data_IF_453639571023
#
_entry.id   IF_453639571023
#
_cell.length_a   1.000
_cell.length_b   1.000
_cell.length_c   1.000
_cell.angle_alpha   90.00
_cell.angle_beta   90.00
_cell.angle_gamma   90.00
#
_symmetry.space_group_name_H-M   'P 1'
#
loop_
_entity.id
_entity.type
_entity.pdbx_description
1 polymer ?
#
# COMPACT_ATOMS: atom_id res chain seq x y z
N UNK A 1 6.01 -6.87 -5.27
CA UNK A 1 4.92 -5.53 -5.12
C UNK A 1 5.45 -4.32 -5.44
N UNK A 2 6.28 -3.89 -4.38
CA UNK A 2 6.70 -2.19 -4.57
C UNK A 2 7.41 -2.39 -5.63
N UNK A 3 8.44 -3.11 -6.42
CA UNK A 3 9.17 -2.47 -7.44
C UNK A 3 8.41 -2.63 -8.99
N UNK A 4 6.74 -3.25 -8.55
CA UNK A 4 5.86 -3.20 -9.86
C UNK A 4 5.35 -1.60 -9.59
N UNK A 5 4.75 -1.02 -8.64
CA UNK A 5 4.73 0.38 -8.25
C UNK A 5 5.70 0.97 -8.66
N UNK A 6 6.86 0.93 -8.42
CA UNK A 6 8.16 1.79 -8.94
C UNK A 6 8.07 2.02 -10.40
N UNK A 7 7.91 0.71 -10.99
CA UNK A 7 8.17 0.91 -12.24
C UNK A 7 7.27 1.56 -12.95
N UNK A 8 5.81 1.63 -12.65
CA UNK A 8 4.46 2.34 -13.08
C UNK A 8 4.69 3.69 -12.76
N UNK A 9 5.41 3.91 -11.58
CA UNK A 9 5.36 5.65 -11.26
C UNK A 9 6.56 5.97 -11.95
N UNK A 10 7.72 5.60 -12.42
CA UNK A 10 9.13 6.23 -13.37
C UNK A 10 8.56 5.99 -14.43
N UNK A 11 6.97 5.44 -14.99
CA UNK A 11 6.89 5.38 -16.65
C UNK A 11 7.59 4.53 -17.52
N UNK A 12 9.07 3.55 -17.01
CA UNK A 12 9.03 2.31 -17.56
C UNK A 12 8.21 0.83 -17.62
N UNK A 13 7.30 0.87 -16.88
CA UNK A 13 6.27 0.11 -17.14
C UNK A 13 4.82 0.67 -17.20
N UNK A 14 4.06 0.18 -18.31
CA UNK A 14 2.57 0.14 -18.04
C UNK A 14 2.02 -1.08 -17.29
N UNK A 15 1.07 -0.74 -17.24
CA UNK A 15 -0.27 -1.13 -16.34
C UNK A 15 -0.11 -2.55 -16.82
N UNK A 16 -0.25 -3.27 -18.12
CA UNK A 16 -0.50 -4.13 -18.33
C UNK A 16 0.87 -4.96 -18.34
N UNK A 17 1.87 -4.65 -18.79
CA UNK A 17 3.20 -5.04 -18.75
C UNK A 17 3.70 -5.59 -16.93
N UNK A 18 3.22 -4.52 -16.13
CA UNK A 18 3.56 -4.67 -14.45
C UNK A 18 2.49 -5.88 -14.19
N UNK A 19 1.12 -6.17 -14.42
CA UNK A 19 0.58 -7.06 -13.92
C UNK A 19 0.91 -8.50 -15.07
N UNK A 20 1.34 -8.35 -15.93
CA UNK A 20 1.79 -9.53 -16.35
C UNK A 20 3.18 -10.14 -15.34
N UNK A 21 4.54 -9.62 -15.43
CA UNK A 21 5.45 -9.64 -15.13
C UNK A 21 5.37 -10.11 -13.66
N UNK A 22 4.60 -9.34 -12.78
CA UNK A 22 4.32 -9.59 -10.95
C UNK A 22 3.39 -10.35 -10.69
N UNK A 23 2.23 -10.84 -11.92
CA UNK A 23 1.33 -11.57 -11.53
C UNK A 23 0.06 -11.12 -10.97
N UNK A 24 0.10 -9.95 -10.55
CA UNK A 24 -0.83 -8.61 -10.12
C UNK A 24 -2.00 -8.12 -10.62
N UNK A 25 -3.55 -8.22 -9.93
CA UNK A 25 -4.50 -7.81 -11.11
C UNK A 25 -4.48 -6.03 -11.42
N UNK A 26 -4.93 -5.64 -12.45
CA UNK A 26 -4.86 -4.76 -12.79
C UNK A 26 -5.26 -3.93 -11.41
N UNK A 27 -6.86 -4.43 -11.29
CA UNK A 27 -7.37 -3.05 -9.86
C UNK A 27 -6.78 -3.19 -9.03
N UNK A 28 -5.79 -3.90 -8.48
CA UNK A 28 -4.94 -4.23 -7.47
C UNK A 28 -3.57 -3.20 -7.47
N UNK A 29 -2.93 -3.19 -8.66
CA UNK A 29 -2.14 -2.00 -9.29
C UNK A 29 -3.25 -0.40 -9.25
N UNK A 30 -4.12 -0.65 -10.02
CA UNK A 30 -4.50 1.17 -9.87
C UNK A 30 -5.09 1.29 -8.86
N UNK A 31 -5.61 0.50 -7.64
CA UNK A 31 -5.95 0.88 -6.35
C UNK A 31 -4.39 1.24 -5.67
N UNK A 32 -3.58 0.97 -5.38
CA UNK A 32 -2.51 1.24 -4.90
C UNK A 32 -1.62 2.69 -5.64
N UNK A 33 -1.75 2.73 -6.70
CA UNK A 33 -1.02 3.34 -7.54
C UNK A 33 -2.00 4.70 -7.16
N UNK A 34 -3.24 4.62 -6.98
CA UNK A 34 -4.26 5.65 -6.41
C UNK A 34 -4.38 5.94 -5.34
N UNK A 35 -4.04 5.50 -4.19
CA UNK A 35 -3.85 5.48 -2.78
C UNK A 35 -4.85 5.11 -2.20
N UNK A 36 -6.08 4.75 -2.49
CA UNK A 36 -6.94 3.83 -2.04
C UNK A 36 -6.83 3.31 -0.91
N UNK A 37 -6.09 1.83 -1.77
CA UNK A 37 -4.91 0.88 -0.52
C UNK A 37 -3.91 1.57 -0.61
N UNK A 38 -3.11 0.93 1.14
CA UNK A 38 -2.01 1.55 1.04
C UNK A 38 -0.56 0.58 0.79
N UNK A 39 0.39 0.74 0.36
CA UNK A 39 1.48 0.16 -0.20
C UNK A 39 1.78 -0.80 1.27
N UNK A 40 2.74 -2.17 1.17
CA UNK A 40 3.32 -2.41 2.25
C UNK A 40 2.41 -3.72 2.64
N UNK A 41 2.52 -4.13 4.07
CA UNK A 41 2.12 -5.54 4.72
C UNK A 41 0.54 -4.80 4.98
N UNK A 42 -0.36 -5.59 5.07
CA UNK A 42 -1.57 -5.17 5.48
C UNK A 42 -1.51 -5.73 7.06
N UNK A 43 -1.91 -4.78 7.45
CA UNK A 43 -1.87 -4.71 9.34
C UNK A 43 -2.99 -5.18 9.37
N UNK A 44 -2.91 -6.80 10.19
CA UNK A 44 -3.57 -7.84 10.81
C UNK A 44 -4.22 -7.00 12.53
N UNK A 45 -4.67 -6.59 12.41
CA UNK A 45 -5.49 -6.43 13.91
C UNK A 45 -6.43 -5.31 13.82
N UNK A 46 -7.13 -4.85 15.30
CA UNK A 46 -8.18 -3.90 14.50
C UNK A 46 -7.25 -2.82 14.93
N UNK A 47 -7.61 -1.61 14.12
CA UNK A 47 -6.91 -0.62 14.34
C UNK A 47 -6.97 0.73 15.74
N UNK A 48 -5.61 0.55 15.67
CA UNK A 48 -5.03 1.61 17.52
C UNK A 48 -6.15 2.54 16.97
N UNK A 49 -6.85 2.93 17.81
CA UNK A 49 -7.75 4.35 17.93
C UNK A 49 -6.75 5.63 18.68
N UNK A 50 -5.58 5.10 19.61
CA UNK A 50 -4.80 6.27 20.32
C UNK A 50 -3.36 5.21 19.68
N UNK A 51 -2.54 6.99 19.46
CA UNK A 51 -0.88 6.08 19.45
C UNK A 51 -0.43 6.05 21.12
N UNK A 52 0.88 5.40 21.43
CA UNK A 52 1.17 5.27 22.01
C UNK A 52 1.23 6.51 22.91
N UNK A 53 1.89 7.71 22.46
CA UNK A 53 2.05 8.60 23.48
C UNK A 53 0.39 9.31 23.84
N UNK A 54 -0.32 9.44 23.40
CA UNK A 54 -2.05 9.49 23.74
C UNK A 54 -2.36 8.21 24.56
N UNK A 55 -1.83 7.73 25.28
CA UNK A 55 -2.33 6.52 26.28
C UNK A 55 -1.60 6.72 27.03
N UNK A 56 -0.16 7.08 27.00
CA UNK A 56 0.61 7.62 28.23
C UNK A 56 0.23 8.82 28.88
N UNK A 57 -0.51 9.72 28.16
CA UNK A 57 -1.24 11.08 28.73
C UNK A 57 -2.49 10.94 29.52
N UNK A 58 -3.39 10.00 29.17
CA UNK A 58 -4.58 9.43 29.57
C UNK A 58 -3.98 8.78 31.26
N UNK A 59 -3.24 8.68 31.42
CA UNK A 59 -3.22 7.84 32.85
C UNK A 59 -2.34 8.67 34.05
N UNK A 60 -2.16 9.97 33.81
CA UNK A 60 -2.38 11.25 34.71
C UNK A 60 -3.12 11.62 35.10
#
# INVERSE_FOLDING_TARGET
MATALEMMRSGNMGWKAAAKAYGVQRITLLDKLSGRVPEGPTHVGQKTVLTNDQEEHIVK
#
